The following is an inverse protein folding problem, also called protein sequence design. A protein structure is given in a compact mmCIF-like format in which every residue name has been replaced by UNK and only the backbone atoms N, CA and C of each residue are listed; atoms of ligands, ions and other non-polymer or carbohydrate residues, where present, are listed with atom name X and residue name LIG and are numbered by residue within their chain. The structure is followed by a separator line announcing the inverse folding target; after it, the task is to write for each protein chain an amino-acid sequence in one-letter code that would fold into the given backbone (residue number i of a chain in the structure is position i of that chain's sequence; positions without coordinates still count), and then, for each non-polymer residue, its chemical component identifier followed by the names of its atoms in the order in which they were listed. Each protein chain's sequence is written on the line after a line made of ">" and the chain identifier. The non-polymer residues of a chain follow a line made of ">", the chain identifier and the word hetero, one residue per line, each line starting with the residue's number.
data_IF_795892557605
#
_entry.id   IF_795892557605
#
_cell.length_a   1.000
_cell.length_b   1.000
_cell.length_c   1.000
_cell.angle_alpha   90.00
_cell.angle_beta   90.00
_cell.angle_gamma   90.00
#
_symmetry.space_group_name_H-M   'P 1'
#
loop_
_entity.id
_entity.type
_entity.pdbx_description
1 polymer ?
#
# COMPACT_ATOMS: atom_id res chain seq x y z
N UNK A 1 -5.29 -13.84 20.64
CA UNK A 1 -6.01 -14.05 19.21
C UNK A 1 -5.16 -13.30 18.38
N UNK A 2 -4.64 -13.79 17.06
CA UNK A 2 -4.02 -13.20 16.25
C UNK A 2 -5.25 -12.50 15.29
N UNK A 3 -5.01 -11.54 14.75
CA UNK A 3 -5.92 -10.53 13.48
C UNK A 3 -4.85 -11.04 12.10
N UNK A 4 -5.35 -11.74 11.44
CA UNK A 4 -4.73 -12.79 10.26
C UNK A 4 -5.81 -11.38 8.85
N UNK A 5 -4.45 -10.84 7.98
CA UNK A 5 -5.38 -9.71 6.97
C UNK A 5 -4.57 -10.75 5.51
N UNK A 6 -5.29 -10.50 4.68
CA UNK A 6 -5.27 -11.74 3.20
C UNK A 6 -5.64 -10.36 2.39
N UNK A 7 -4.29 -10.71 0.73
CA UNK A 7 -5.10 -10.42 -0.32
C UNK A 7 -4.94 -11.26 -1.39
N UNK A 8 -5.70 -11.36 -2.38
CA UNK A 8 -5.68 -12.06 -3.64
C UNK A 8 -5.19 -11.48 -4.70
N UNK A 9 -4.44 -12.06 -5.82
CA UNK A 9 -3.23 -11.14 -6.71
C UNK A 9 -3.53 -12.25 -7.49
N UNK A 10 -3.98 -11.82 -8.98
CA UNK A 10 -3.52 -13.24 -9.96
C UNK A 10 -2.53 -12.00 -11.24
N UNK A 11 -1.62 -13.15 -11.55
CA UNK A 11 -0.50 -12.85 -12.20
C UNK A 11 -0.65 -13.75 -13.56
N UNK A 12 -0.31 -12.96 -14.47
CA UNK A 12 -0.36 -13.52 -16.09
C UNK A 12 0.85 -13.52 -17.37
N UNK A 13 1.63 -14.52 -17.40
CA UNK A 13 2.63 -14.23 -18.58
C UNK A 13 4.42 -13.89 -17.64
N UNK A 14 5.06 -13.57 -18.38
CA UNK A 14 6.64 -13.04 -17.99
C UNK A 14 6.80 -12.09 -17.08
N UNK A 15 7.63 -11.60 -16.56
CA UNK A 15 7.33 -10.74 -15.51
C UNK A 15 7.09 -8.93 -16.74
N UNK A 16 8.51 -9.15 -17.79
CA UNK A 16 8.39 -8.24 -18.74
C UNK A 16 6.70 -7.96 -19.33
N UNK A 17 6.53 -8.53 -19.71
CA UNK A 17 5.57 -8.84 -21.02
C UNK A 17 4.10 -9.45 -20.37
N UNK A 18 3.94 -9.64 -19.48
CA UNK A 18 2.82 -10.19 -18.13
C UNK A 18 1.99 -8.94 -17.78
N UNK A 19 1.20 -9.68 -16.93
CA UNK A 19 0.27 -8.40 -15.93
C UNK A 19 -0.30 -9.03 -14.81
N UNK A 20 -0.85 -8.15 -13.96
CA UNK A 20 -1.48 -8.62 -12.53
C UNK A 20 -2.27 -7.74 -12.49
N UNK A 21 -3.21 -8.45 -11.83
CA UNK A 21 -4.52 -7.88 -10.92
C UNK A 21 -4.81 -8.16 -9.60
N UNK A 22 -4.55 -6.73 -8.16
CA UNK A 22 -5.03 -7.26 -7.14
C UNK A 22 -6.49 -7.32 -7.04
N UNK A 23 -7.28 -8.65 -7.08
CA UNK A 23 -8.22 -8.90 -7.15
C UNK A 23 -9.02 -8.11 -6.03
N UNK A 24 -8.43 -8.85 -4.93
CA UNK A 24 -9.80 -8.06 -3.64
C UNK A 24 -8.42 -8.02 -2.71
N UNK A 25 -8.61 -7.14 -1.25
CA UNK A 25 -8.50 -7.18 -0.04
C UNK A 25 -9.49 -8.20 0.65
N UNK A 26 -8.91 -8.74 2.06
CA UNK A 26 -9.30 -9.25 2.91
C UNK A 26 -10.80 -8.60 3.48
N UNK A 27 -10.70 -7.33 3.83
CA UNK A 27 -11.28 -6.30 4.03
C UNK A 27 -12.58 -6.26 3.12
N UNK A 28 -12.67 -6.26 1.92
CA UNK A 28 -12.97 -5.73 0.90
C UNK A 28 -12.71 -4.42 0.36
N UNK A 29 -11.79 -3.83 1.21
CA UNK A 29 -11.74 -1.91 0.65
C UNK A 29 -11.92 -1.36 -0.53
N UNK A 30 -10.92 -2.50 -1.18
CA UNK A 30 -10.19 -2.19 -2.80
C UNK A 30 -10.23 -3.64 -3.32
N UNK A 31 -9.71 -3.32 -4.79
CA UNK A 31 -9.78 -4.33 -6.17
C UNK A 31 -11.23 -4.50 -6.69
N UNK A 32 -11.01 -4.78 -8.20
CA UNK A 32 -9.65 -5.10 -9.02
C UNK A 32 -8.70 -3.92 -8.88
N UNK A 33 -7.63 -3.67 -9.21
CA UNK A 33 -6.50 -3.05 -9.33
C UNK A 33 -5.19 -3.60 -10.34
N UNK A 34 -5.36 -3.18 -11.71
CA UNK A 34 -4.16 -3.74 -12.51
C UNK A 34 -3.04 -2.98 -11.69
N UNK A 35 -2.16 -4.03 -12.07
CA UNK A 35 -0.50 -4.15 -12.07
C UNK A 35 0.12 -4.89 -12.83
N UNK A 36 1.46 -4.16 -13.48
CA UNK A 36 2.34 -4.33 -14.57
C UNK A 36 3.70 -3.79 -13.83
N UNK A 37 4.91 -4.79 -14.24
CA UNK A 37 6.34 -4.26 -14.17
C UNK A 37 6.05 -2.89 -14.80
N UNK A 38 5.90 -2.36 -16.19
CA UNK A 38 6.04 -1.10 -16.18
C UNK A 38 5.22 -0.19 -14.92
N UNK A 39 4.26 -0.42 -15.04
CA UNK A 39 3.16 0.68 -13.67
C UNK A 39 4.24 0.70 -12.77
N UNK A 40 5.26 -0.22 -12.34
CA UNK A 40 5.93 -0.24 -11.19
C UNK A 40 7.06 0.56 -11.16
N UNK A 41 7.83 0.52 -12.70
CA UNK A 41 9.35 0.46 -12.76
C UNK A 41 9.63 2.15 -13.59
N UNK A 42 8.31 2.69 -14.15
CA UNK A 42 8.13 3.51 -15.23
C UNK A 42 6.88 4.90 -14.74
N UNK A 43 6.13 5.64 -15.20
CA UNK A 43 5.71 6.58 -15.28
C UNK A 43 3.98 5.52 -14.82
N UNK A 44 3.41 5.56 -14.11
CA UNK A 44 2.23 4.64 -13.56
C UNK A 44 0.92 5.12 -14.29
N UNK A 45 1.16 5.97 -15.11
CA UNK A 45 -0.44 5.78 -16.47
C UNK A 45 -1.56 5.78 -15.57
N UNK A 46 -1.35 6.08 -13.72
CA UNK A 46 -2.93 5.84 -13.62
C UNK A 46 -2.77 4.60 -12.78
N UNK A 47 -1.88 3.61 -12.83
CA UNK A 47 -2.30 2.30 -12.28
C UNK A 47 -1.69 2.19 -10.95
N UNK A 48 -1.55 1.18 -9.93
CA UNK A 48 -1.08 1.29 -8.89
C UNK A 48 0.26 0.64 -8.91
N UNK A 49 0.89 0.92 -7.77
CA UNK A 49 2.33 0.14 -7.61
C UNK A 49 2.56 -0.43 -6.02
N UNK A 50 2.97 -2.13 -6.13
CA UNK A 50 3.08 -1.93 -4.96
C UNK A 50 3.77 -1.75 -3.69
N UNK A 51 4.63 -0.59 -4.35
CA UNK A 51 5.36 0.54 -3.44
C UNK A 51 4.34 1.39 -3.21
N UNK A 52 3.51 1.63 -3.94
CA UNK A 52 2.57 2.77 -3.51
C UNK A 52 1.43 1.95 -2.34
N UNK A 53 1.09 1.04 -2.49
CA UNK A 53 0.33 0.33 -1.16
C UNK A 53 1.27 -0.02 0.48
N UNK A 54 2.81 -0.30 0.23
CA UNK A 54 3.08 0.04 1.07
C UNK A 54 3.16 1.08 1.69
N UNK A 55 3.71 2.11 0.92
CA UNK A 55 3.99 3.30 1.03
C UNK A 55 2.53 3.72 2.22
N UNK A 56 1.09 3.43 1.51
CA UNK A 56 -0.34 3.80 2.43
C UNK A 56 -0.04 2.68 3.54
N UNK A 57 0.17 1.99 3.75
CA UNK A 57 0.21 1.24 4.79
C UNK A 57 1.08 1.40 5.88
N UNK A 58 2.68 2.14 5.41
CA UNK A 58 3.43 2.94 6.31
C UNK A 58 2.95 4.17 7.19
N UNK A 59 2.08 4.93 5.95
CA UNK A 59 1.44 6.31 6.45
C UNK A 59 0.74 6.26 7.62
N UNK A 60 -0.01 4.69 7.00
CA UNK A 60 -1.48 4.83 8.07
C UNK A 60 -0.71 4.01 9.44
N UNK A 61 0.10 3.09 9.30
CA UNK A 61 0.53 2.73 10.80
C UNK A 61 1.07 3.85 11.21
N UNK A 62 2.12 4.74 11.12
CA UNK A 62 2.94 5.63 11.32
C UNK A 62 1.86 6.46 12.35
N UNK A 63 0.98 6.89 11.74
CA UNK A 63 -0.15 8.49 11.85
C UNK A 63 -0.63 7.57 13.26
N UNK A 64 -1.25 6.43 13.30
CA UNK A 64 -2.06 5.85 14.51
C UNK A 64 -1.08 5.41 15.27
N UNK A 65 0.19 5.42 15.51
CA UNK A 65 0.89 5.39 16.57
C UNK A 65 1.71 6.38 17.17
N UNK A 66 1.91 6.92 16.29
CA UNK A 66 2.18 9.03 16.68
C UNK A 66 0.87 9.43 17.33
N UNK A 67 -0.45 9.49 17.22
CA UNK A 67 -1.38 9.85 17.60
C UNK A 67 -1.42 9.04 18.90
N UNK A 68 -1.30 7.68 19.10
CA UNK A 68 -1.37 6.91 20.40
C UNK A 68 -0.49 8.11 21.39
N UNK A 69 1.33 7.96 20.83
CA UNK A 69 2.17 8.32 21.72
C UNK A 69 1.54 9.74 22.40
N UNK A 70 0.85 10.69 21.58
CA UNK A 70 0.73 11.93 21.87
C UNK A 70 -0.47 12.06 22.68
N UNK A 71 -1.57 11.02 22.35
CA UNK A 71 -2.79 11.04 23.40
C UNK A 71 -2.33 10.55 25.11
N UNK A 72 -0.92 9.42 24.50
CA UNK A 72 0.08 9.34 26.39
C UNK A 72 0.22 9.91 26.91
N UNK A 73 0.81 11.35 26.30
CA UNK A 73 1.76 11.82 26.84
C UNK A 73 0.69 13.30 27.14
N UNK A 74 -0.51 13.14 27.42
CA UNK A 74 -1.87 14.10 27.16
C UNK A 74 -2.07 15.18 25.99
N UNK A 75 -1.50 14.97 24.99
CA UNK A 75 -1.63 15.68 23.66
C UNK A 75 -2.16 15.35 22.82
N UNK A 76 -3.33 14.68 22.92
CA UNK A 76 -3.78 14.10 21.44
C UNK A 76 -4.23 15.01 20.00
N UNK A 77 -3.68 14.60 19.07
CA UNK A 77 -3.53 15.14 18.23
C UNK A 77 -5.15 15.95 17.62
N UNK A 78 -5.43 16.76 17.05
CA UNK A 78 -7.18 16.99 16.34
C UNK A 78 -6.73 16.55 14.78
N UNK A 79 -5.78 16.53 14.05
CA UNK A 79 -5.47 15.99 12.74
C UNK A 79 -3.92 15.43 12.77
N UNK A 80 -3.46 14.61 12.18
CA UNK A 80 -2.40 14.23 11.61
C UNK A 80 -2.54 13.75 9.86
N UNK A 81 -1.18 14.44 9.33
CA UNK A 81 -1.23 14.73 7.69
C UNK A 81 0.02 13.65 7.40
N UNK A 82 0.64 12.43 6.81
CA UNK A 82 1.31 11.45 6.71
C UNK A 82 1.79 11.30 5.19
N UNK A 83 3.15 11.82 4.63
CA UNK A 83 2.75 11.05 3.44
C UNK A 83 4.17 10.37 3.64
N UNK A 84 4.48 9.37 2.76
CA UNK A 84 4.95 8.15 2.96
C UNK A 84 5.78 8.13 1.47
N UNK A 85 6.96 8.14 1.56
CA UNK A 85 7.69 8.08 -0.36
C UNK A 85 8.22 6.61 -0.10
N UNK A 86 7.74 5.67 -0.43
CA UNK A 86 8.89 4.34 -1.06
C UNK A 86 9.57 4.74 -2.35
N UNK A 87 10.83 4.21 -2.20
CA UNK A 87 12.41 4.25 -3.40
C UNK A 87 12.37 3.10 -3.59
N UNK A 88 11.78 2.37 -4.75
CA UNK A 88 11.52 1.44 -5.65
C UNK A 88 13.11 1.42 -6.34
N UNK A 89 14.27 0.85 -6.50
CA UNK A 89 15.24 0.42 -7.31
C UNK A 89 15.27 -0.94 -8.34
N UNK A 90 14.91 -1.32 -9.58
CA UNK A 90 15.43 -2.31 -9.93
C UNK A 90 16.64 -2.69 -9.85
N UNK A 91 16.26 -4.53 -9.91
CA UNK A 91 17.76 -4.74 -9.90
C UNK A 91 18.08 -6.08 -10.44
#
# INVERSE_FOLDING_TARGET
>A
MAAERTAHVTWSGSLMEGSGTIDRVGSGAFGPLDVTWASRTEESNGQTSPDELVAAAHAACFSMALSHALAQAGTPPERLETTATVTFVPG
#
